data_IF_655875412282
#
_entry.id   IF_655875412282
#
_cell.length_a   1.000
_cell.length_b   1.000
_cell.length_c   1.000
_cell.angle_alpha   90.00
_cell.angle_beta   90.00
_cell.angle_gamma   90.00
#
_symmetry.space_group_name_H-M   'P 1'
#
loop_
_entity.id
_entity.type
_entity.pdbx_description
1 polymer ?
#
# COMPACT_ATOMS: atom_id res chain seq x y z
N UNK A 1 -67.50 36.75 44.11
CA UNK A 1 -67.38 36.80 42.99
C UNK A 1 -66.01 37.95 43.10
N UNK A 2 -64.73 37.49 42.95
CA UNK A 2 -63.56 38.28 42.72
C UNK A 2 -63.10 37.94 41.74
N UNK A 3 -63.09 39.19 40.89
CA UNK A 3 -62.37 39.43 39.06
C UNK A 3 -60.95 39.25 39.56
N UNK A 4 -60.22 37.88 38.85
CA UNK A 4 -59.01 37.28 38.99
C UNK A 4 -57.95 38.89 38.13
N UNK A 5 -57.09 39.80 38.86
CA UNK A 5 -56.52 40.90 38.45
C UNK A 5 -55.78 40.39 37.02
N UNK A 6 -56.28 41.15 35.48
CA UNK A 6 -55.20 41.05 34.19
C UNK A 6 -54.14 40.92 34.19
N UNK A 7 -53.30 41.34 35.25
CA UNK A 7 -52.01 41.32 35.74
C UNK A 7 -51.04 39.89 35.74
N UNK A 8 -51.85 39.08 36.50
CA UNK A 8 -51.27 38.10 36.68
C UNK A 8 -51.65 36.76 35.64
N UNK A 9 -52.61 37.06 34.40
CA UNK A 9 -52.05 36.03 33.34
C UNK A 9 -51.08 36.67 32.40
N UNK A 10 -51.06 38.11 32.25
CA UNK A 10 -50.11 38.20 31.38
C UNK A 10 -48.47 38.05 31.74
N UNK A 11 -47.97 37.75 33.18
CA UNK A 11 -46.90 36.93 34.11
C UNK A 11 -46.58 35.79 33.62
N UNK A 12 -47.96 35.22 33.37
CA UNK A 12 -47.52 33.18 33.46
C UNK A 12 -47.60 33.17 31.68
N UNK A 13 -48.22 34.42 31.23
CA UNK A 13 -47.92 34.20 29.76
C UNK A 13 -46.57 34.14 29.37
N UNK A 14 -45.65 35.31 29.98
CA UNK A 14 -44.42 35.72 29.30
C UNK A 14 -43.34 34.90 30.12
N UNK A 15 -43.71 33.98 31.25
CA UNK A 15 -43.29 32.93 32.35
C UNK A 15 -43.17 31.50 31.09
N UNK A 16 -43.90 31.06 30.48
CA UNK A 16 -44.54 30.12 29.46
C UNK A 16 -43.75 30.21 28.14
N UNK A 17 -43.37 31.47 27.70
CA UNK A 17 -42.42 31.94 26.47
C UNK A 17 -40.91 31.89 26.70
N UNK A 18 -40.54 32.19 27.71
CA UNK A 18 -39.08 32.09 28.13
C UNK A 18 -38.61 30.97 28.68
N UNK A 19 -39.69 29.79 28.70
CA UNK A 19 -38.97 28.58 29.11
C UNK A 19 -39.51 27.50 28.13
N UNK A 20 -40.21 28.29 27.14
CA UNK A 20 -39.98 27.60 25.88
C UNK A 20 -38.94 28.01 24.82
N UNK A 21 -38.68 29.12 24.89
CA UNK A 21 -37.30 29.46 24.24
C UNK A 21 -35.79 29.07 25.03
N UNK A 22 -36.09 29.05 25.77
CA UNK A 22 -35.09 28.30 27.06
C UNK A 22 -35.10 26.89 26.72
N UNK A 23 -35.86 25.98 25.98
CA UNK A 23 -36.01 24.47 25.41
C UNK A 23 -35.36 24.60 24.48
N UNK A 24 -36.06 25.13 23.55
CA UNK A 24 -35.46 25.20 21.80
C UNK A 24 -34.15 25.55 22.07
N UNK A 25 -33.79 26.33 22.41
CA UNK A 25 -31.92 27.18 22.57
C UNK A 25 -30.94 26.17 23.44
N UNK A 26 -32.02 25.14 24.04
CA UNK A 26 -30.78 23.83 24.46
C UNK A 26 -31.39 23.11 23.90
N UNK A 27 -31.98 22.62 23.27
CA UNK A 27 -31.97 21.78 21.87
C UNK A 27 -31.11 22.07 20.75
N UNK A 28 -30.97 23.00 20.21
CA UNK A 28 -30.10 23.30 19.64
C UNK A 28 -29.05 23.59 19.46
N UNK A 29 -28.26 23.58 20.73
CA UNK A 29 -27.04 23.89 21.30
C UNK A 29 -26.32 21.73 21.30
N UNK A 30 -27.75 21.43 21.83
CA UNK A 30 -27.36 19.73 22.03
C UNK A 30 -27.03 18.85 20.75
N UNK A 31 -27.44 19.47 19.44
CA UNK A 31 -27.40 19.15 18.18
C UNK A 31 -25.95 19.82 17.77
N UNK A 32 -26.08 21.20 18.07
CA UNK A 32 -24.63 21.61 17.31
C UNK A 32 -23.07 21.09 18.26
N UNK A 33 -23.59 20.59 19.44
CA UNK A 33 -22.20 19.96 20.06
C UNK A 33 -21.71 18.60 19.33
N UNK A 34 -22.62 17.77 18.81
CA UNK A 34 -22.70 16.53 18.00
C UNK A 34 -22.28 16.55 16.61
N UNK A 35 -21.61 17.76 15.72
CA UNK A 35 -21.59 17.89 14.66
C UNK A 35 -19.47 17.91 14.59
N UNK A 36 -19.12 16.51 14.89
CA UNK A 36 -18.49 15.85 14.86
C UNK A 36 -18.13 16.46 13.68
N UNK A 37 -16.89 16.99 13.09
CA UNK A 37 -16.62 17.56 11.74
C UNK A 37 -16.39 15.92 11.19
N UNK A 38 -17.16 15.69 10.38
CA UNK A 38 -16.90 14.53 9.39
C UNK A 38 -15.79 14.54 8.49
N UNK A 39 -14.76 13.28 9.00
CA UNK A 39 -13.83 13.31 8.02
C UNK A 39 -14.09 12.95 7.00
N UNK A 40 -13.60 13.71 5.83
CA UNK A 40 -13.75 13.69 4.73
C UNK A 40 -13.12 12.65 3.90
N UNK A 41 -13.82 11.56 3.89
CA UNK A 41 -13.30 10.44 2.77
C UNK A 41 -12.77 10.95 1.84
N UNK A 42 -11.35 10.22 1.24
CA UNK A 42 -10.36 11.06 0.25
C UNK A 42 -10.12 10.01 -0.36
N UNK A 43 -9.91 10.17 -1.69
CA UNK A 43 -9.35 9.12 -2.69
C UNK A 43 -7.96 9.03 -2.27
N UNK A 44 -6.98 10.04 -1.91
CA UNK A 44 -5.41 10.19 -2.19
C UNK A 44 -4.78 10.58 -0.41
N UNK A 45 -4.10 10.68 -0.42
CA UNK A 45 -3.54 11.32 0.64
C UNK A 45 -2.26 12.84 0.37
N UNK A 46 -2.53 13.75 0.91
CA UNK A 46 -1.04 14.43 0.15
C UNK A 46 -0.82 15.18 1.86
N UNK A 47 0.59 15.11 1.61
CA UNK A 47 1.20 15.28 2.91
C UNK A 47 1.00 17.06 2.71
N UNK A 48 0.90 17.53 1.61
CA UNK A 48 1.20 19.06 1.75
C UNK A 48 -0.03 19.52 0.08
N UNK A 49 -0.67 20.75 0.58
CA UNK A 49 -1.20 21.03 -0.17
C UNK A 49 -2.84 20.27 -0.57
N UNK A 50 -3.11 19.90 -2.14
CA UNK A 50 -4.27 18.92 -2.62
C UNK A 50 -3.36 18.08 -3.61
N UNK A 51 -3.69 16.98 -3.72
CA UNK A 51 -3.19 15.69 -4.29
C UNK A 51 -3.11 16.11 -5.98
N UNK A 52 -2.05 15.92 -6.87
CA UNK A 52 -1.79 16.48 -8.41
C UNK A 52 -3.32 15.81 -9.15
N UNK A 53 -3.24 14.53 -9.07
CA UNK A 53 -4.79 14.11 -9.69
C UNK A 53 -6.27 13.91 -8.98
N UNK A 54 -7.15 14.81 -9.75
CA UNK A 54 -8.34 15.21 -9.09
C UNK A 54 -9.23 13.71 -8.96
N UNK A 55 -10.06 13.95 -8.03
CA UNK A 55 -11.06 12.79 -7.46
C UNK A 55 -11.50 11.87 -9.07
N UNK A 56 -11.65 10.63 -9.56
CA UNK A 56 -12.24 10.54 -10.84
C UNK A 56 -11.15 10.44 -11.95
N UNK A 57 -9.70 10.50 -11.62
CA UNK A 57 -9.16 10.81 -12.74
C UNK A 57 -8.58 8.92 -13.03
N UNK A 58 -8.22 8.83 -14.83
CA UNK A 58 -8.26 7.78 -15.01
C UNK A 58 -7.24 6.89 -15.35
N UNK A 59 -5.91 7.99 -15.23
CA UNK A 59 -4.74 7.22 -14.81
C UNK A 59 -3.77 8.10 -14.60
N UNK A 60 -2.63 8.09 -14.55
CA UNK A 60 -1.40 8.95 -14.02
C UNK A 60 -1.02 9.69 -15.20
N UNK A 61 -0.52 10.81 -15.80
CA UNK A 61 0.16 11.48 -16.99
C UNK A 61 1.32 10.63 -17.69
N UNK A 62 1.87 9.79 -16.42
CA UNK A 62 3.39 9.10 -17.26
C UNK A 62 2.92 8.07 -17.71
N UNK A 63 2.05 7.30 -17.79
CA UNK A 63 1.76 6.17 -18.31
C UNK A 63 1.07 5.85 -20.25
N UNK A 64 0.83 4.98 -20.60
CA UNK A 64 0.53 5.09 -21.13
C UNK A 64 -1.36 4.22 -21.39
N UNK A 65 -2.01 4.45 -21.43
CA UNK A 65 -3.13 3.86 -21.35
C UNK A 65 -3.55 2.18 -22.08
N UNK A 66 -3.11 2.43 -23.21
CA UNK A 66 -3.37 1.55 -24.24
C UNK A 66 -1.87 0.90 -24.86
N UNK A 67 -0.90 0.68 -23.49
CA UNK A 67 -0.11 0.20 -24.02
C UNK A 67 -0.05 -1.33 -24.15
N UNK A 68 0.25 -1.65 -24.80
CA UNK A 68 0.12 -3.47 -25.35
C UNK A 68 0.49 -4.43 -23.96
N UNK A 69 -0.55 -5.30 -23.86
CA UNK A 69 -0.54 -6.03 -23.15
C UNK A 69 0.28 -7.43 -23.74
N UNK A 70 1.45 -8.31 -23.13
CA UNK A 70 2.17 -9.29 -23.54
C UNK A 70 3.80 -9.08 -23.37
N UNK A 71 4.03 -10.07 -24.05
CA UNK A 71 5.64 -10.30 -24.02
C UNK A 71 6.28 -10.63 -22.94
N UNK A 72 7.45 -10.99 -23.02
CA UNK A 72 8.74 -11.21 -21.84
C UNK A 72 10.11 -10.10 -21.67
N UNK A 73 9.35 -9.35 -20.65
CA UNK A 73 11.08 -9.27 -19.64
C UNK A 73 12.16 -9.59 -19.33
N UNK A 74 12.92 -9.57 -20.09
CA UNK A 74 13.61 -10.77 -19.02
C UNK A 74 15.39 -9.13 -18.54
N UNK A 75 15.31 -9.75 -17.13
CA UNK A 75 15.88 -8.37 -15.92
C UNK A 75 17.56 -9.40 -15.58
N UNK A 76 18.44 -8.87 -15.03
CA UNK A 76 19.42 -9.69 -14.82
C UNK A 76 19.51 -9.36 -13.32
N UNK A 77 20.55 -9.48 -12.41
CA UNK A 77 20.37 -8.92 -11.06
C UNK A 77 20.31 -7.69 -10.40
N UNK A 78 19.40 -7.73 -10.08
CA UNK A 78 19.27 -6.33 -9.02
C UNK A 78 20.48 -6.20 -8.31
N UNK A 79 20.73 -5.04 -8.23
CA UNK A 79 22.30 -4.36 -7.08
C UNK A 79 22.78 -5.63 -7.36
N UNK A 80 23.24 -6.04 -5.97
CA UNK A 80 24.74 -7.85 -6.55
C UNK A 80 24.34 -8.87 -6.04
N UNK A 81 22.96 -8.76 -6.24
CA UNK A 81 22.03 -9.85 -5.55
C UNK A 81 22.62 -11.25 -6.88
N UNK A 82 23.47 -11.97 -6.70
CA UNK A 82 24.17 -13.35 -7.81
C UNK A 82 22.47 -14.48 -7.31
N UNK A 83 21.92 -14.80 -6.00
CA UNK A 83 21.79 -15.66 -5.62
C UNK A 83 19.93 -15.70 -4.72
N UNK A 84 18.92 -16.61 -5.05
CA UNK A 84 18.12 -15.80 -3.65
C UNK A 84 17.71 -17.77 -3.28
N UNK A 85 17.42 -17.49 -2.19
CA UNK A 85 17.26 -18.36 -1.39
C UNK A 85 15.54 -18.78 -0.71
N UNK A 86 15.13 -17.32 -0.64
CA UNK A 86 13.66 -17.58 -0.55
C UNK A 86 12.92 -16.33 -1.22
N UNK A 87 10.76 -17.12 -0.84
CA UNK A 87 10.51 -15.71 -1.54
C UNK A 87 9.65 -14.90 -0.28
N UNK A 88 10.51 -14.93 1.03
CA UNK A 88 9.88 -13.80 1.84
C UNK A 88 10.85 -13.01 1.75
N UNK A 89 10.36 -11.18 1.42
CA UNK A 89 11.23 -10.41 1.40
C UNK A 89 11.28 -9.49 2.60
N UNK A 90 10.55 -9.69 3.90
CA UNK A 90 10.44 -8.90 4.72
C UNK A 90 11.15 -9.33 5.81
N UNK A 91 11.93 -10.46 5.87
CA UNK A 91 12.99 -10.60 6.77
C UNK A 91 14.33 -10.99 6.89
N UNK A 92 14.93 -10.79 8.11
CA UNK A 92 16.58 -10.50 7.76
C UNK A 92 17.38 -11.46 7.35
N UNK A 93 17.08 -12.93 7.57
CA UNK A 93 17.97 -13.77 7.01
C UNK A 93 17.60 -14.10 5.24
N UNK A 94 19.00 -14.47 4.50
CA UNK A 94 18.79 -15.13 3.66
C UNK A 94 18.40 -13.72 2.26
N UNK A 95 18.67 -14.07 1.13
CA UNK A 95 17.97 -12.94 -0.15
C UNK A 95 17.13 -13.68 -0.69
N UNK A 96 15.85 -12.45 -0.09
CA UNK A 96 14.46 -12.57 -1.09
C UNK A 96 14.75 -12.75 -2.74
N UNK A 97 14.04 -13.15 -3.80
CA UNK A 97 13.87 -13.60 -4.90
C UNK A 97 13.68 -12.11 -5.72
N UNK A 98 14.29 -11.80 -6.75
CA UNK A 98 14.13 -10.43 -6.95
C UNK A 98 12.72 -10.60 -8.02
N UNK A 99 12.02 -9.18 -7.43
CA UNK A 99 10.66 -8.63 -8.28
C UNK A 99 9.56 -9.26 -7.39
N UNK A 100 10.37 -10.56 -6.12
CA UNK A 100 8.71 -10.88 -5.39
C UNK A 100 8.31 -9.52 -4.41
N UNK A 101 8.36 -8.54 -4.84
CA UNK A 101 7.16 -7.50 -3.96
C UNK A 101 6.51 -6.66 -5.62
N UNK A 102 6.50 -7.58 -6.10
CA UNK A 102 5.75 -7.54 -7.45
C UNK A 102 4.31 -8.34 -7.20
N UNK A 103 4.28 -9.29 -5.59
CA UNK A 103 3.49 -10.09 -5.60
C UNK A 103 2.41 -9.55 -4.33
N UNK A 104 3.21 -8.01 -3.72
CA UNK A 104 2.10 -7.57 -2.78
C UNK A 104 1.30 -5.84 -2.83
N UNK A 105 0.59 -5.63 -2.63
CA UNK A 105 -0.10 -4.07 -2.55
C UNK A 105 0.09 -3.65 -1.21
N UNK A 106 -0.25 -2.26 -1.18
CA UNK A 106 -0.20 -1.51 0.01
C UNK A 106 -1.77 -0.98 -0.12
N UNK A 107 -2.16 -0.17 0.76
CA UNK A 107 -3.30 0.63 1.34
C UNK A 107 -3.32 1.49 0.33
N UNK A 108 -2.45 2.26 -0.09
CA UNK A 108 -1.85 3.36 -0.87
C UNK A 108 -0.80 3.46 -1.76
N UNK A 109 -0.76 3.69 -3.01
CA UNK A 109 0.42 3.62 -3.64
C UNK A 109 0.38 4.84 -4.23
N UNK A 110 1.94 5.38 -4.41
CA UNK A 110 2.47 6.75 -4.45
C UNK A 110 2.61 7.22 -6.16
N UNK A 111 2.41 8.26 -6.75
CA UNK A 111 2.98 8.64 -8.05
C UNK A 111 4.29 9.07 -8.36
N UNK A 112 5.14 8.93 -9.35
CA UNK A 112 6.43 8.90 -9.87
C UNK A 112 6.53 10.18 -10.24
N UNK A 113 5.39 10.84 -10.45
CA UNK A 113 5.41 12.08 -10.50
C UNK A 113 5.07 13.63 -9.55
N UNK A 114 4.94 12.96 -8.45
CA UNK A 114 4.38 13.28 -7.57
C UNK A 114 4.65 13.22 -5.95
N UNK A 115 5.65 13.46 -5.64
CA UNK A 115 6.01 12.74 -4.32
C UNK A 115 5.30 13.98 -3.32
N UNK A 116 5.13 12.58 -2.07
CA UNK A 116 4.84 13.43 -0.03
C UNK A 116 3.18 13.16 -0.98
N UNK A 117 2.56 12.37 -1.83
CA UNK A 117 1.11 11.84 -2.00
C UNK A 117 1.11 10.21 -2.44
N UNK A 118 -0.11 10.12 -2.03
CA UNK A 118 -0.55 8.48 -2.74
C UNK A 118 -2.06 8.25 -2.65
N UNK A 119 -2.05 7.43 -3.34
CA UNK A 119 -3.76 7.41 -4.26
C UNK A 119 -3.86 6.19 -3.92
N UNK A 120 -5.28 5.76 -3.15
CA UNK A 120 -6.03 4.20 -3.20
C UNK A 120 -5.67 3.73 -4.21
N UNK A 121 -5.31 2.08 -3.11
CA UNK A 121 -5.26 1.19 -3.94
C UNK A 121 -5.66 -0.05 -3.79
N UNK A 122 -5.66 -0.92 -2.43
CA UNK A 122 -6.09 -1.75 -1.34
C UNK A 122 -7.66 -1.15 -0.74
N UNK A 123 -7.18 0.37 -0.55
CA UNK A 123 -8.64 1.14 -0.07
C UNK A 123 -8.92 1.94 -1.10
N UNK A 124 -10.33 2.25 -0.99
CA UNK A 124 -10.87 2.84 -1.77
C UNK A 124 -11.12 4.21 -1.06
N UNK A 125 -10.92 4.16 0.04
CA UNK A 125 -11.58 5.56 0.93
C UNK A 125 -10.52 5.73 1.75
N UNK A 126 -9.84 7.26 2.14
CA UNK A 126 -9.08 7.27 3.24
C UNK A 126 -9.27 8.29 4.16
N UNK A 127 -9.56 8.76 5.37
CA UNK A 127 -9.57 9.41 6.38
C UNK A 127 -8.80 9.72 7.57
N UNK A 128 -8.17 10.99 7.28
CA UNK A 128 -7.52 11.05 8.29
C UNK A 128 -8.16 12.56 9.12
N UNK A 129 -8.19 11.96 10.44
CA UNK A 129 -8.63 12.13 11.56
C UNK A 129 -7.96 13.91 11.17
N UNK A 130 -8.89 15.07 11.73
CA UNK A 130 -8.42 16.32 12.05
C UNK A 130 -7.18 16.56 13.20
N UNK A 131 -7.23 15.85 14.24
CA UNK A 131 -6.20 15.90 15.11
C UNK A 131 -5.19 15.16 14.39
N UNK A 132 -5.03 15.11 13.15
CA UNK A 132 -3.90 14.20 12.82
C UNK A 132 -2.85 12.66 13.20
N UNK A 133 -4.12 12.24 14.04
CA UNK A 133 -3.60 11.29 15.22
C UNK A 133 -4.21 9.67 15.04
N UNK A 134 -4.78 9.80 13.72
CA UNK A 134 -4.96 8.38 13.14
C UNK A 134 -5.44 8.40 11.66
N UNK A 135 -5.42 7.53 11.16
CA UNK A 135 -5.74 7.54 9.30
C UNK A 135 -6.53 5.96 9.24
N UNK A 136 -8.00 6.13 8.83
CA UNK A 136 -8.83 5.43 8.49
C UNK A 136 -8.89 4.65 6.83
N UNK A 137 -8.57 3.23 6.88
CA UNK A 137 -8.88 2.96 5.61
C UNK A 137 -9.81 2.14 5.31
N UNK A 138 -10.70 2.32 4.42
CA UNK A 138 -11.73 1.13 3.81
C UNK A 138 -11.18 0.93 2.63
N UNK A 139 -11.58 -0.86 2.71
CA UNK A 139 -10.76 -1.74 1.92
C UNK A 139 -11.65 -1.59 1.00
N UNK A 140 -11.41 -1.54 -0.93
CA UNK A 140 -11.86 -1.72 -2.05
C UNK A 140 -12.72 -3.14 -1.66
N UNK A 141 -13.81 -2.95 -2.23
CA UNK A 141 -14.83 -4.56 -1.99
C UNK A 141 -14.69 -5.38 -2.90
N UNK A 142 -13.79 -5.23 -3.97
CA UNK A 142 -13.20 -6.07 -5.16
C UNK A 142 -11.95 -6.50 -4.75
N UNK A 143 -10.90 -6.49 -3.90
CA UNK A 143 -9.52 -6.49 -3.52
C UNK A 143 -9.53 -7.96 -2.90
N UNK A 144 -8.77 -8.28 -3.66
CA UNK A 144 -8.65 -10.27 -3.76
C UNK A 144 -6.98 -10.33 -3.46
N UNK A 145 -6.09 -11.71 -2.64
CA UNK A 145 -5.32 -12.10 -2.90
C UNK A 145 -5.34 -13.23 -4.24
N UNK A 146 -3.85 -13.35 -4.35
CA UNK A 146 -3.92 -14.68 -5.20
C UNK A 146 -4.54 -16.04 -5.26
N UNK A 147 -4.98 -16.13 -4.16
CA UNK A 147 -6.09 -16.99 -4.17
C UNK A 147 -7.15 -17.10 -4.06
N UNK A 148 -7.66 -16.00 -4.63
CA UNK A 148 -9.24 -15.59 -4.67
C UNK A 148 -9.93 -15.10 -3.15
N UNK A 149 -9.18 -15.02 -2.41
CA UNK A 149 -9.43 -14.83 -1.06
C UNK A 149 -9.83 -13.21 -0.91
N UNK A 150 -10.99 -12.37 0.00
CA UNK A 150 -11.17 -11.14 -0.01
C UNK A 150 -10.08 -11.02 0.73
N UNK A 151 -9.43 -9.31 0.41
CA UNK A 151 -8.69 -9.09 1.41
C UNK A 151 -9.53 -8.07 2.98
N UNK A 152 -9.18 -8.08 3.75
CA UNK A 152 -9.64 -7.93 5.16
C UNK A 152 -9.14 -6.84 5.86
N UNK A 153 -9.57 -6.35 6.94
CA UNK A 153 -8.76 -5.78 7.93
C UNK A 153 -7.87 -6.45 8.77
N UNK A 154 -8.58 -7.67 8.96
CA UNK A 154 -7.27 -8.76 9.88
C UNK A 154 -6.74 -8.53 8.97
N UNK A 155 -6.37 -9.28 7.75
CA UNK A 155 -5.26 -9.58 6.92
C UNK A 155 -4.18 -8.39 7.21
N UNK A 156 -4.51 -7.04 6.80
CA UNK A 156 -3.92 -5.51 7.39
C UNK A 156 -3.37 -5.48 8.61
N UNK A 157 -3.93 -5.95 9.53
CA UNK A 157 -3.45 -5.73 10.93
C UNK A 157 -2.71 -6.84 11.06
N UNK A 158 -2.89 -7.95 10.93
CA UNK A 158 -1.69 -8.70 10.55
C UNK A 158 -0.59 -8.61 10.20
N UNK A 159 -0.65 -8.22 8.68
CA UNK A 159 0.74 -7.93 8.19
C UNK A 159 1.64 -6.45 9.29
N UNK A 160 0.76 -5.36 9.26
CA UNK A 160 1.64 -4.88 10.50
C UNK A 160 2.16 -5.16 11.44
N UNK A 161 1.24 -5.96 11.79
CA UNK A 161 1.59 -6.17 13.95
C UNK A 161 2.61 -7.67 13.50
N UNK A 162 2.94 -8.49 11.95
CA UNK A 162 4.26 -8.70 11.77
C UNK A 162 5.03 -8.41 11.79
N UNK A 163 4.53 -7.28 10.89
CA UNK A 163 6.25 -5.98 10.15
C UNK A 163 7.17 -5.75 11.51
N UNK A 164 5.79 -5.47 12.80
CA UNK A 164 6.64 -4.67 13.77
C UNK A 164 7.11 -5.93 14.42
N UNK A 165 6.95 -7.05 14.09
CA UNK A 165 7.42 -7.72 15.05
C UNK A 165 9.10 -8.52 15.05
N UNK A 166 9.49 -9.00 15.91
CA UNK A 166 10.86 -9.74 16.18
C UNK A 166 10.94 -11.23 14.69
N UNK A 167 9.86 -10.75 14.31
CA UNK A 167 10.01 -11.86 12.98
C UNK A 167 10.23 -11.20 12.15
N UNK A 168 10.40 -10.37 11.51
CA UNK A 168 10.25 -9.10 10.61
C UNK A 168 11.73 -8.38 10.58
N UNK A 169 12.38 -7.93 9.18
CA UNK A 169 13.46 -7.54 9.43
C UNK A 169 13.32 -6.10 10.52
N UNK A 170 14.21 -5.50 11.08
CA UNK A 170 14.34 -4.74 12.10
C UNK A 170 14.07 -3.31 11.53
N UNK A 171 14.35 -3.13 10.01
CA UNK A 171 13.93 -1.69 9.54
C UNK A 171 12.41 -1.60 9.51
N UNK A 172 11.82 -2.56 9.77
CA UNK A 172 10.34 -1.77 9.29
C UNK A 172 9.71 -2.11 10.59
N UNK A 173 10.27 -2.35 11.64
CA UNK A 173 9.87 -2.26 12.88
C UNK A 173 10.57 -0.91 13.28
N UNK A 174 11.50 -0.17 12.91
CA UNK A 174 11.76 1.24 12.66
C UNK A 174 11.40 2.13 12.32
N UNK A 175 10.89 1.48 10.73
CA UNK A 175 9.85 2.50 10.01
C UNK A 175 8.55 2.60 10.42
N UNK A 176 7.94 2.29 11.11
CA UNK A 176 6.82 2.41 11.48
C UNK A 176 6.53 2.13 13.50
N UNK A 177 8.04 2.86 14.08
CA UNK A 177 8.04 3.19 15.15
C UNK A 177 6.74 3.92 16.05
N UNK A 178 6.06 4.82 14.93
CA UNK A 178 5.61 5.90 15.17
C UNK A 178 3.77 5.35 15.18
N UNK A 179 3.83 4.81 14.31
CA UNK A 179 2.36 3.65 13.85
C UNK A 179 2.00 3.12 15.46
N UNK A 180 1.84 3.37 16.60
CA UNK A 180 1.26 2.66 17.82
C UNK A 180 0.84 1.82 17.64
N UNK A 181 -0.46 1.29 16.77
CA UNK A 181 -1.03 0.01 16.42
C UNK A 181 -1.87 0.13 15.08
N UNK A 182 -2.49 -0.85 14.83
CA UNK A 182 -3.50 -1.20 13.93
C UNK A 182 -4.82 -1.56 14.59
N UNK A 183 -6.32 -0.82 14.07
CA UNK A 183 -7.30 -1.32 14.99
C UNK A 183 -8.47 -2.33 13.86
N UNK A 184 -9.22 -2.80 13.84
CA UNK A 184 -9.75 -3.60 12.38
C UNK A 184 -11.11 -2.94 14.07
N UNK A 185 -11.65 -2.24 12.68
CA UNK A 185 -12.81 -1.18 13.05
C UNK A 185 -14.45 -2.30 12.60
N UNK A 186 -14.26 -2.74 11.35
CA UNK A 186 -14.96 -3.61 11.04
C UNK A 186 -14.52 -4.54 9.92
N UNK A 187 -14.96 -5.74 9.03
CA UNK A 187 -14.13 -6.14 8.33
C UNK A 187 -13.57 -5.31 6.99
N UNK A 188 -14.10 -4.50 6.74
CA UNK A 188 -13.75 -4.27 5.76
C UNK A 188 -12.62 -2.52 6.10
N UNK A 189 -12.83 -2.06 7.10
CA UNK A 189 -12.34 -0.83 8.04
C UNK A 189 -10.99 -1.12 8.82
N UNK A 190 -10.22 -0.43 8.42
CA UNK A 190 -9.03 -0.22 9.55
C UNK A 190 -8.46 0.28 9.56
N UNK A 191 -8.31 1.14 11.08
CA UNK A 191 -7.64 2.16 11.43
C UNK A 191 -6.21 2.22 12.33
N UNK A 192 -5.27 3.24 11.92
CA UNK A 192 -3.89 3.07 12.40
C UNK A 192 -3.79 4.84 13.07
N UNK A 193 -3.70 4.02 14.53
CA UNK A 193 -3.30 5.24 15.41
C UNK A 193 -1.55 5.61 15.93
N UNK A 194 -1.32 6.67 16.04
CA UNK A 194 -0.25 7.36 15.93
C UNK A 194 -0.25 7.76 17.12
N UNK A 195 1.31 7.37 17.73
CA UNK A 195 2.00 8.15 18.82
C UNK A 195 1.98 9.73 18.81
N UNK A 196 2.20 10.30 17.67
CA UNK A 196 2.14 12.00 17.38
C UNK A 196 0.96 12.19 16.72
N UNK A 197 1.38 13.47 16.20
CA UNK A 197 0.48 14.26 15.13
C UNK A 197 1.46 14.36 14.39
N UNK A 198 1.42 13.69 13.17
CA UNK A 198 2.78 14.21 11.66
C UNK A 198 1.68 14.03 10.54
N UNK A 199 2.07 14.78 9.69
CA UNK A 199 1.73 15.00 8.47
C UNK A 199 2.20 13.93 7.86
N UNK A 200 3.31 12.69 8.05
CA UNK A 200 4.33 11.57 6.73
C UNK A 200 2.88 10.66 7.89
N UNK A 201 2.60 10.56 9.08
CA UNK A 201 2.19 9.35 9.30
C UNK A 201 0.95 8.55 8.25
N UNK A 202 0.04 9.30 8.15
CA UNK A 202 -0.86 8.35 6.88
C UNK A 202 -0.55 7.88 5.80
N UNK A 203 1.02 8.51 5.09
CA UNK A 203 1.50 8.34 3.83
C UNK A 203 2.50 6.79 4.29
N UNK A 204 2.77 6.82 5.49
CA UNK A 204 3.72 5.64 6.02
C UNK A 204 2.51 4.19 6.41
N UNK A 205 1.48 5.01 7.14
CA UNK A 205 0.72 3.84 6.99
C UNK A 205 -0.13 3.44 5.60
N UNK A 206 -0.27 4.37 4.68
CA UNK A 206 -0.59 3.70 3.52
C UNK A 206 0.34 2.79 2.56
N UNK A 207 1.43 2.87 2.97
CA UNK A 207 2.51 1.94 2.65
C UNK A 207 2.92 0.99 3.07
N UNK A 208 2.09 0.04 4.07
CA UNK A 208 2.49 -0.73 4.68
C UNK A 208 1.45 -2.26 3.93
N UNK A 209 2.94 -2.72 3.19
CA UNK A 209 2.47 -4.00 2.22
C UNK A 209 1.49 -5.10 2.68
N UNK A 210 0.90 -5.81 2.38
CA UNK A 210 0.03 -6.57 2.98
C UNK A 210 0.21 -7.92 2.64
N UNK A 211 -0.70 -8.92 2.78
CA UNK A 211 -0.32 -10.14 3.07
C UNK A 211 -0.93 -10.54 3.60
N UNK A 212 -1.68 -12.15 3.12
CA UNK A 212 -2.76 -12.69 3.72
C UNK A 212 -2.33 -13.54 5.00
N UNK A 213 -3.15 -13.87 5.89
CA UNK A 213 -2.42 -14.80 7.70
C UNK A 213 -2.77 -15.77 7.25
N UNK A 214 -3.16 -16.29 5.99
CA UNK A 214 -3.03 -17.73 5.22
C UNK A 214 -1.15 -18.10 4.81
N UNK A 215 -0.78 -16.78 4.69
CA UNK A 215 0.39 -17.31 4.30
C UNK A 215 1.55 -17.79 5.10
N UNK A 216 1.80 -19.11 5.01
CA UNK A 216 2.29 -19.88 6.31
C UNK A 216 1.58 -20.95 7.09
N UNK A 217 0.29 -20.51 6.71
CA UNK A 217 -0.16 -21.44 7.83
C UNK A 217 -0.67 -23.11 7.08
N UNK A 218 -0.66 -23.58 8.03
CA UNK A 218 -0.48 -25.45 7.15
C UNK A 218 -1.99 -25.99 7.25
N UNK A 219 -2.42 -27.19 6.57
CA UNK A 219 -3.34 -28.02 6.86
C UNK A 219 -4.12 -28.05 8.29
N UNK A 220 -3.12 -28.28 8.82
CA UNK A 220 -3.26 -28.90 10.23
C UNK A 220 -3.96 -27.71 11.75
N UNK A 221 -3.57 -26.45 10.55
CA UNK A 221 -3.92 -25.27 11.59
C UNK A 221 -2.98 -24.66 12.25
N UNK A 222 -1.13 -25.08 12.23
CA UNK A 222 -0.25 -24.65 12.68
C UNK A 222 0.50 -23.90 11.91
N UNK A 223 1.04 -22.73 12.21
CA UNK A 223 1.66 -21.93 11.53
C UNK A 223 3.35 -21.34 11.47
N UNK A 224 4.20 -22.41 10.24
CA UNK A 224 5.06 -21.64 9.82
C UNK A 224 5.70 -20.10 10.54
N UNK A 225 6.66 -20.06 11.55
CA UNK A 225 7.42 -18.81 12.30
C UNK A 225 7.47 -17.70 10.78
N UNK A 226 7.08 -16.42 10.82
CA UNK A 226 7.31 -15.69 9.65
C UNK A 226 8.66 -15.67 9.15
N UNK A 227 9.89 -15.57 9.97
CA UNK A 227 10.92 -15.62 9.88
C UNK A 227 11.86 -17.07 9.58
N UNK A 228 10.61 -18.16 9.23
CA UNK A 228 11.06 -18.94 8.20
C UNK A 228 10.49 -19.44 7.23
N UNK A 229 9.82 -19.13 6.89
CA UNK A 229 9.14 -18.56 5.74
C UNK A 229 10.25 -18.46 4.45
N UNK A 230 10.11 -19.26 3.74
CA UNK A 230 11.17 -19.57 2.48
C UNK A 230 10.83 -19.88 1.41
N UNK A 231 10.31 -21.01 0.74
CA UNK A 231 9.92 -20.87 -0.60
C UNK A 231 8.57 -21.63 -0.46
N UNK A 232 8.02 -21.03 0.76
CA UNK A 232 6.07 -21.36 0.87
C UNK A 232 5.59 -19.97 0.20
N UNK A 233 4.96 -20.21 -1.06
CA UNK A 233 3.95 -19.52 -1.68
C UNK A 233 3.68 -18.45 -1.04
N UNK A 234 3.73 -17.28 -1.94
CA UNK A 234 3.22 -15.86 -1.16
C UNK A 234 1.75 -15.67 -1.37
N UNK A 235 1.52 -15.15 -0.73
CA UNK A 235 0.01 -15.16 -0.65
C UNK A 235 -0.67 -13.28 -0.51
N UNK A 236 -0.34 -12.81 -1.88
CA UNK A 236 -0.26 -11.52 -2.04
C UNK A 236 -1.16 -10.81 -2.82
N UNK A 237 -2.01 -9.28 -3.11
CA UNK A 237 -2.77 -9.30 -4.16
C UNK A 237 -2.02 -8.66 -5.11
N UNK A 238 -0.97 -8.31 -5.94
CA UNK A 238 -0.50 -7.99 -6.67
C UNK A 238 -0.63 -8.75 -8.05
N UNK A 239 -0.44 -7.86 -9.11
CA UNK A 239 -0.34 -7.98 -10.38
C UNK A 239 -0.13 -8.96 -11.09
N UNK A 240 1.42 -9.79 -10.51
CA UNK A 240 1.92 -10.78 -10.98
C UNK A 240 2.21 -12.18 -9.94
N UNK A 241 2.48 -13.33 -10.49
CA UNK A 241 2.19 -14.36 -9.72
C UNK A 241 4.01 -16.06 -9.78
N UNK A 242 4.22 -15.90 -8.88
CA UNK A 242 5.74 -16.63 -9.65
C UNK A 242 4.69 -18.17 -10.64
N UNK A 243 5.33 -18.24 -11.63
CA UNK A 243 5.06 -19.16 -12.26
C UNK A 243 6.18 -20.28 -12.34
N UNK A 244 7.31 -20.04 -12.34
CA UNK A 244 8.61 -21.07 -11.59
C UNK A 244 9.66 -20.74 -11.53
N UNK A 245 10.58 -21.32 -10.96
CA UNK A 245 12.13 -20.78 -10.44
C UNK A 245 12.95 -21.77 -10.59
N UNK A 246 13.97 -21.44 -11.03
CA UNK A 246 15.13 -22.47 -10.43
C UNK A 246 16.46 -22.03 -9.67
N UNK A 247 16.54 -22.75 -8.46
CA UNK A 247 16.55 -22.32 -7.46
C UNK A 247 17.64 -21.55 -7.03
N UNK A 248 18.19 -20.35 -7.05
CA UNK A 248 18.95 -19.41 -6.61
C UNK A 248 19.35 -19.04 -7.87
N UNK A 249 18.96 -19.17 -8.61
CA UNK A 249 19.32 -18.67 -10.22
C UNK A 249 18.62 -17.96 -11.36
N UNK A 250 17.39 -18.52 -11.91
CA UNK A 250 16.05 -17.54 -12.60
C UNK A 250 14.94 -17.54 -11.93
N UNK A 251 14.05 -16.89 -12.03
CA UNK A 251 12.75 -16.54 -11.86
C UNK A 251 11.76 -15.73 -12.61
N UNK A 252 10.65 -16.25 -13.00
CA UNK A 252 9.60 -16.18 -13.95
C UNK A 252 8.79 -16.01 -13.48
N UNK A 253 8.10 -14.93 -13.17
CA UNK A 253 7.10 -14.20 -12.65
C UNK A 253 5.79 -14.23 -13.86
N UNK A 254 4.53 -14.44 -14.12
CA UNK A 254 3.45 -13.95 -14.89
C UNK A 254 2.23 -13.45 -14.75
N UNK A 255 1.93 -12.49 -15.37
CA UNK A 255 0.94 -11.62 -14.76
C UNK A 255 -0.61 -12.12 -14.58
N UNK A 256 -0.94 -11.89 -13.60
CA UNK A 256 -2.36 -12.85 -13.18
C UNK A 256 -3.21 -11.81 -13.61
N UNK A 257 -3.97 -13.41 -14.38
CA UNK A 257 -5.09 -13.04 -15.19
C UNK A 257 -6.13 -12.34 -14.51
N UNK A 258 -6.40 -12.96 -13.34
CA UNK A 258 -7.87 -12.46 -12.29
C UNK A 258 -7.27 -11.56 -11.69
N UNK A 259 -6.12 -10.40 -11.84
CA UNK A 259 -5.50 -9.23 -11.23
C UNK A 259 -6.95 -8.35 -10.46
N UNK A 260 -6.89 -8.31 -9.36
CA UNK A 260 -7.92 -7.47 -8.83
C UNK A 260 -8.74 -6.03 -9.47
N UNK A 261 -7.15 -6.04 -9.64
CA UNK A 261 -7.20 -4.23 -9.49
C UNK A 261 -6.89 -3.32 -10.85
N UNK A 262 -6.73 -4.31 -12.03
CA UNK A 262 -6.31 -3.78 -13.40
C UNK A 262 -6.86 -3.19 -14.64
N UNK A 263 -7.56 -2.48 -13.59
CA UNK A 263 -8.78 -1.43 -14.07
C UNK A 263 -8.67 -0.26 -13.31
N UNK A 264 -8.01 -0.33 -12.31
CA UNK A 264 -7.99 0.74 -11.08
C UNK A 264 -7.27 1.99 -12.05
N UNK A 265 -7.26 3.56 -11.68
CA UNK A 265 -6.92 3.97 -12.33
C UNK A 265 -5.43 3.94 -11.98
N UNK A 266 -5.09 3.96 -11.04
CA UNK A 266 -3.78 3.93 -10.13
C UNK A 266 -2.77 2.35 -11.34
N UNK A 267 -3.44 2.02 -11.55
CA UNK A 267 -2.91 0.32 -12.23
C UNK A 267 -3.15 1.17 -14.29
N UNK A 268 -3.97 1.27 -14.29
CA UNK A 268 -4.17 1.72 -15.75
C UNK A 268 -2.85 1.66 -16.11
N UNK A 269 -2.54 1.20 -17.69
CA UNK A 269 -1.39 1.33 -18.33
C UNK A 269 -0.29 0.93 -17.68
N UNK A 270 0.03 0.22 -16.67
CA UNK A 270 1.29 -0.48 -15.92
C UNK A 270 0.63 -2.48 -16.00
N UNK A 271 1.64 -2.76 -15.64
CA UNK A 271 1.88 -4.54 -15.52
C UNK A 271 2.01 -5.06 -17.13
N UNK A 272 2.57 -4.25 -18.02
CA UNK A 272 2.35 -4.67 -19.36
C UNK A 272 2.58 -6.07 -19.44
N UNK A 273 3.96 -6.37 -19.39
CA UNK A 273 4.52 -7.37 -20.07
C UNK A 273 3.69 -8.74 -19.39
N UNK A 274 3.64 -10.00 -19.93
CA UNK A 274 3.09 -11.00 -19.70
C UNK A 274 3.86 -11.88 -19.32
N UNK A 275 5.16 -11.80 -18.86
CA UNK A 275 6.20 -12.41 -18.34
C UNK A 275 7.35 -11.60 -17.70
N UNK A 276 7.74 -11.63 -16.61
CA UNK A 276 8.69 -11.13 -16.07
C UNK A 276 10.09 -12.15 -15.37
N UNK A 277 11.15 -11.96 -15.96
CA UNK A 277 12.25 -13.17 -15.77
C UNK A 277 13.42 -12.59 -15.08
N UNK A 278 13.72 -12.94 -14.22
CA UNK A 278 15.24 -12.32 -13.44
C UNK A 278 16.12 -13.77 -13.61
N UNK A 279 17.08 -12.96 -14.30
CA UNK A 279 18.77 -13.85 -14.42
C UNK A 279 19.68 -13.73 -13.59
N UNK A 280 19.88 -14.43 -12.74
CA UNK A 280 21.31 -14.10 -11.62
C UNK A 280 22.35 -14.48 -12.03
N UNK A 281 23.52 -13.60 -12.57
CA UNK A 281 24.67 -14.00 -12.83
C UNK A 281 25.86 -14.09 -11.42
N UNK A 282 27.04 -14.81 -11.14
CA UNK A 282 27.57 -14.66 -10.60
C UNK A 282 28.77 -13.55 -10.27
N UNK A 283 28.60 -12.54 -10.74
CA UNK A 283 29.40 -11.39 -11.26
C UNK A 283 29.33 -10.77 -12.15
N UNK A 284 29.70 -9.04 -12.36
CA UNK A 284 29.45 -8.26 -13.27
C UNK A 284 29.99 -8.88 -14.64
N UNK A 285 31.37 -9.53 -14.14
CA UNK A 285 32.05 -9.58 -15.93
C UNK A 285 30.75 -10.51 -16.50
N UNK A 286 30.58 -12.15 -16.24
CA UNK A 286 29.59 -12.60 -16.76
C UNK A 286 28.37 -12.13 -16.94
N UNK A 287 27.41 -11.11 -16.07
CA UNK A 287 26.47 -10.47 -16.41
C UNK A 287 26.44 -9.37 -17.68
N UNK A 288 27.48 -8.85 -17.45
CA UNK A 288 27.81 -7.49 -19.18
C UNK A 288 27.87 -8.96 -20.11
N UNK A 289 28.66 -9.67 -20.27
CA UNK A 289 28.97 -10.69 -21.56
C UNK A 289 27.45 -11.25 -22.09
N UNK A 290 26.83 -11.52 -20.53
CA UNK A 290 25.48 -12.40 -20.69
C UNK A 290 24.42 -10.86 -21.93
N UNK A 291 24.58 -9.79 -21.58
CA UNK A 291 24.20 -8.58 -21.75
C UNK A 291 24.04 -7.88 -23.19
N UNK A 292 25.58 -8.45 -23.98
CA UNK A 292 26.37 -8.61 -24.65
C UNK A 292 25.76 -9.20 -25.98
N UNK A 293 25.41 -10.37 -25.26
CA UNK A 293 24.96 -11.72 -26.11
C UNK A 293 23.67 -11.64 -26.14
N UNK A 294 22.52 -10.27 -26.09
CA UNK A 294 20.90 -10.66 -25.65
C UNK A 294 20.76 -11.51 -24.79
N UNK A 295 21.15 -11.91 -23.95
CA UNK A 295 20.35 -12.80 -22.64
C UNK A 295 19.42 -12.17 -22.04
N UNK A 296 19.54 -10.84 -21.94
CA UNK A 296 18.53 -10.11 -21.04
C UNK A 296 18.29 -8.38 -21.61
N UNK A 297 17.25 -7.75 -21.31
CA UNK A 297 16.79 -6.61 -22.18
C UNK A 297 17.48 -4.97 -21.59
N UNK A 298 17.39 -5.03 -19.93
CA UNK A 298 18.08 -4.12 -19.74
C UNK A 298 19.22 -3.97 -18.50
N UNK A 299 20.16 -3.19 -19.20
CA UNK A 299 21.54 -3.27 -17.94
C UNK A 299 21.72 -2.11 -17.54
N UNK A 300 21.30 -2.18 -16.27
CA UNK A 300 21.54 -0.88 -15.34
C UNK A 300 23.06 -1.20 -14.80
N UNK A 301 23.89 -0.09 -14.98
CA UNK A 301 25.32 -0.05 -14.72
C UNK A 301 25.47 1.65 -13.66
N UNK A 302 25.80 1.09 -12.64
CA UNK A 302 26.39 2.15 -11.58
C UNK A 302 28.19 2.50 -12.14
N UNK A 303 27.69 3.42 -12.73
CA UNK A 303 29.36 2.96 -13.71
C UNK A 303 29.90 3.27 -12.54
N UNK A 304 30.72 2.64 -13.03
CA UNK A 304 32.08 3.07 -12.60
C UNK A 304 32.80 3.62 -13.99
N UNK A 305 32.50 4.94 -14.54
CA UNK A 305 32.97 5.19 -15.98
C UNK A 305 34.55 4.84 -16.45
N UNK A 306 35.72 4.84 -15.58
CA UNK A 306 36.14 3.99 -16.18
C UNK A 306 36.64 2.68 -16.81
N UNK A 307 35.35 2.25 -16.14
CA UNK A 307 34.96 0.97 -17.48
C UNK A 307 34.03 1.07 -18.54
N UNK A 308 33.18 2.10 -18.56
CA UNK A 308 33.38 2.75 -19.79
C UNK A 308 33.85 2.81 -21.39
N UNK A 309 35.00 3.80 -20.69
CA UNK A 309 35.92 4.16 -20.93
C UNK A 309 37.26 3.31 -21.78
N UNK A 310 37.29 2.31 -20.84
CA UNK A 310 37.49 1.28 -21.37
C UNK A 310 37.38 0.43 -22.79
N UNK A 311 35.87 0.22 -22.33
CA UNK A 311 35.14 -0.70 -23.39
C UNK A 311 35.25 -0.02 -24.62
N UNK A 312 34.78 1.94 -24.71
CA UNK A 312 34.93 3.05 -25.43
C UNK A 312 36.27 2.73 -26.40
N UNK A 313 37.63 2.19 -25.60
CA UNK A 313 38.82 2.58 -26.59
C UNK A 313 38.85 1.48 -27.14
N UNK A 314 38.44 0.02 -26.84
CA UNK A 314 38.78 -1.11 -27.39
C UNK A 314 38.04 -1.21 -28.51
N UNK A 315 36.31 -0.73 -28.79
CA UNK A 315 35.73 -0.75 -29.97
C UNK A 315 36.60 0.70 -30.96
N UNK A 316 36.96 1.65 -30.72
CA UNK A 316 37.86 2.00 -31.09
C UNK A 316 39.24 2.01 -32.07
N UNK A 317 39.62 0.81 -31.54
CA UNK A 317 40.83 -0.10 -32.00
C UNK A 317 40.47 -1.33 -33.43
N UNK A 318 39.61 -1.42 -33.61
CA UNK A 318 38.98 -2.35 -34.25
C UNK A 318 38.34 -1.73 -35.48
#
# INVERSE_FOLDING_TARGET
MTKGSPRAAAARARLGVLRAAGRVAAVLALHAALAVPAAHAAYAIAQYGEPKYPPGFKHFDYVNPDAPKGGTLVLANPNRLTSFDKFNPFTMRGNAAPGIDMLFESLATGSSDEPASAYGLLADDIAVAPDRRSVTFHLNPRARFSNGDRVTADDVKFSFDTLKSKQAAPQFGAYFAEIAKAVVVDPATVRFEFRSANRELPLIAGGVPVFSRKWGLRADGSRIPFDQLAFEQPIGSGPYLIERYDNGRTITYRRNPAYWGADLPVRVGTNNFERIVYKLYGDGVARLEAFKAGEYDVLVEYXHRAQLDAARRRQAFR
#
